data_IF_779240334865
#
_entry.id   IF_779240334865
#
_cell.length_a   1.000
_cell.length_b   1.000
_cell.length_c   1.000
_cell.angle_alpha   90.00
_cell.angle_beta   90.00
_cell.angle_gamma   90.00
#
_symmetry.space_group_name_H-M   'P 1'
#
loop_
_entity.id
_entity.type
_entity.pdbx_description
1 polymer ?
#
# COMPACT_ATOMS: atom_id res chain seq x y z
N UNK A 1 17.61 32.96 -13.55
CA UNK A 1 17.06 31.80 -13.19
C UNK A 1 17.77 30.73 -13.74
N UNK A 2 18.50 30.17 -12.83
CA UNK A 2 19.56 29.03 -13.08
C UNK A 2 18.18 27.52 -13.23
N UNK A 3 18.82 26.85 -14.03
CA UNK A 3 17.92 25.60 -14.63
C UNK A 3 18.21 24.71 -13.38
N UNK A 4 16.84 24.74 -12.96
CA UNK A 4 15.85 23.39 -11.78
C UNK A 4 17.08 22.06 -11.84
N UNK A 5 18.00 21.75 -11.09
CA UNK A 5 19.50 20.74 -11.36
C UNK A 5 18.34 19.63 -11.28
N UNK A 6 18.36 19.12 -12.51
CA UNK A 6 17.99 17.55 -12.25
C UNK A 6 17.98 16.60 -10.88
N UNK A 7 17.23 16.34 -10.22
CA UNK A 7 17.44 15.81 -8.95
C UNK A 7 18.43 14.83 -9.10
N UNK A 8 19.26 14.93 -7.97
CA UNK A 8 20.86 14.36 -7.79
C UNK A 8 19.93 12.64 -7.68
N UNK A 9 20.34 11.41 -8.24
CA UNK A 9 19.87 10.46 -8.40
C UNK A 9 19.26 9.88 -6.64
N UNK A 10 18.30 9.01 -6.18
CA UNK A 10 17.91 8.96 -5.11
C UNK A 10 17.73 9.83 -3.59
N UNK A 11 17.28 11.21 -4.51
CA UNK A 11 17.43 12.05 -3.48
C UNK A 11 15.94 13.03 -3.75
N UNK A 12 15.20 13.36 -3.04
CA UNK A 12 14.20 14.83 -3.43
C UNK A 12 14.67 15.90 -3.85
N UNK A 13 13.61 16.58 -4.95
CA UNK A 13 13.62 17.89 -5.23
C UNK A 13 14.31 18.78 -4.22
N UNK A 14 15.61 19.27 -5.18
CA UNK A 14 16.29 19.98 -4.36
C UNK A 14 17.46 19.68 -2.88
N UNK A 15 17.61 18.12 -2.70
CA UNK A 15 18.24 17.66 -2.02
C UNK A 15 17.43 17.69 -0.56
N UNK A 16 16.21 18.03 -0.74
CA UNK A 16 15.66 18.29 0.57
C UNK A 16 15.88 16.96 1.53
N UNK A 17 16.01 17.54 2.42
CA UNK A 17 15.90 16.67 4.07
C UNK A 17 14.36 16.66 4.72
N UNK A 18 14.41 15.39 5.07
CA UNK A 18 12.86 14.81 5.96
C UNK A 18 13.49 15.32 7.24
N UNK A 19 12.39 16.14 8.06
CA UNK A 19 12.99 16.36 9.28
C UNK A 19 12.33 15.21 10.26
N UNK A 20 12.57 14.90 11.07
CA UNK A 20 12.37 13.45 12.42
C UNK A 20 11.16 14.58 12.81
N UNK A 21 10.09 13.93 12.95
CA UNK A 21 8.79 13.98 13.45
C UNK A 21 7.95 12.82 14.45
N UNK A 22 7.43 13.80 15.50
CA UNK A 22 7.28 13.05 16.43
C UNK A 22 5.71 11.87 15.75
N UNK A 23 5.81 10.95 16.37
CA UNK A 23 4.52 10.39 16.12
C UNK A 23 3.46 10.73 17.01
N UNK A 24 2.33 10.91 16.39
CA UNK A 24 0.57 10.35 17.16
C UNK A 24 0.86 9.60 18.30
N UNK A 25 1.26 8.37 17.99
CA UNK A 25 0.77 7.45 18.02
C UNK A 25 2.01 6.89 19.78
N UNK A 26 1.73 6.12 21.02
CA UNK A 26 2.74 6.67 22.35
C UNK A 26 4.37 5.39 21.61
N UNK A 27 4.83 5.45 22.66
CA UNK A 27 6.46 4.45 22.85
C UNK A 27 5.49 2.93 22.86
N UNK A 28 4.53 3.08 23.87
CA UNK A 28 4.27 1.56 24.45
C UNK A 28 3.68 0.98 22.77
N UNK A 29 2.80 1.86 22.49
CA UNK A 29 1.65 1.37 20.96
C UNK A 29 2.57 0.90 19.99
N UNK A 30 3.66 1.68 19.44
CA UNK A 30 4.88 1.67 18.84
C UNK A 30 4.82 -0.16 19.08
N UNK A 31 5.61 -0.35 20.26
CA UNK A 31 6.21 -1.77 21.23
C UNK A 31 4.81 -2.66 20.28
N UNK A 32 3.64 -1.86 20.81
CA UNK A 32 2.44 -3.20 20.64
C UNK A 32 2.31 -3.55 19.26
N UNK A 33 2.27 -2.92 18.24
CA UNK A 33 2.75 -3.03 16.76
C UNK A 33 4.08 -3.54 16.48
N UNK A 34 4.88 -3.42 16.95
CA UNK A 34 6.20 -4.40 16.84
C UNK A 34 6.07 -5.75 17.18
N UNK A 35 5.34 -6.15 17.98
CA UNK A 35 4.70 -7.33 18.48
C UNK A 35 3.69 -7.83 17.19
N UNK A 36 3.02 -6.95 17.13
CA UNK A 36 1.96 -7.72 16.53
C UNK A 36 1.97 -8.07 14.79
N UNK A 37 3.20 -7.39 14.33
CA UNK A 37 3.52 -7.59 13.06
C UNK A 37 5.00 -8.94 13.55
N UNK A 38 5.40 -9.19 14.42
CA UNK A 38 6.03 -10.55 14.40
C UNK A 38 8.08 -9.85 14.35
N UNK A 39 8.06 -8.83 14.77
CA UNK A 39 9.26 -7.91 14.69
C UNK A 39 10.12 -9.51 15.15
N UNK A 40 11.22 -9.58 15.28
CA UNK A 40 12.49 -10.56 15.56
C UNK A 40 12.94 -10.91 16.85
N UNK A 41 13.22 -9.15 16.94
CA UNK A 41 14.10 -8.43 18.23
C UNK A 41 13.03 -7.89 19.30
N UNK A 42 13.29 -7.88 20.48
CA UNK A 42 12.87 -7.57 21.41
C UNK A 42 13.44 -6.00 21.62
N UNK A 43 12.88 -4.89 21.22
CA UNK A 43 13.40 -3.63 21.18
C UNK A 43 12.90 -2.77 21.91
N UNK A 44 12.18 -3.23 22.83
CA UNK A 44 11.53 -2.22 23.61
C UNK A 44 12.20 -1.13 24.54
N UNK A 45 13.01 -1.77 25.28
CA UNK A 45 14.27 -0.75 25.51
C UNK A 45 15.06 0.32 24.53
N UNK A 46 15.39 -0.15 23.08
CA UNK A 46 15.35 0.88 22.11
C UNK A 46 14.37 1.66 21.55
N UNK A 47 13.13 1.51 21.93
CA UNK A 47 12.21 2.24 21.69
C UNK A 47 12.07 3.21 22.98
N UNK A 48 11.88 2.69 24.35
CA UNK A 48 11.96 3.81 25.36
C UNK A 48 12.95 5.03 25.09
N UNK A 49 14.31 4.69 25.04
CA UNK A 49 15.21 5.37 24.83
C UNK A 49 15.53 5.92 23.40
N UNK A 50 14.78 5.72 22.46
CA UNK A 50 14.86 6.44 20.96
C UNK A 50 16.16 6.11 20.16
N UNK A 51 16.60 4.54 20.43
CA UNK A 51 17.78 4.20 19.69
C UNK A 51 17.55 2.90 18.47
N UNK A 52 16.48 3.16 18.24
CA UNK A 52 15.91 1.95 17.05
C UNK A 52 16.37 2.18 15.79
N UNK A 53 17.52 1.40 15.38
CA UNK A 53 18.09 1.24 14.20
C UNK A 53 17.11 1.53 13.12
N UNK A 54 17.39 2.90 12.61
CA UNK A 54 16.64 3.02 11.59
C UNK A 54 17.35 3.00 10.28
N UNK A 55 17.69 1.63 9.77
CA UNK A 55 18.43 1.44 8.51
C UNK A 55 17.43 1.29 7.06
N UNK A 56 18.24 0.72 6.18
CA UNK A 56 17.12 -0.30 4.90
C UNK A 56 16.54 -1.05 4.97
N UNK A 57 17.01 -2.44 5.47
CA UNK A 57 17.40 -3.44 5.91
C UNK A 57 15.84 -3.55 6.84
N UNK A 58 16.32 -2.88 8.09
CA UNK A 58 14.99 -2.97 9.33
C UNK A 58 13.46 -2.33 8.41
N UNK A 59 13.89 -1.03 7.34
CA UNK A 59 12.82 -0.39 6.63
C UNK A 59 12.07 -1.36 5.58
N UNK A 60 12.91 -2.22 5.28
CA UNK A 60 12.48 -3.95 4.37
C UNK A 60 11.77 -4.49 4.97
N UNK A 61 12.22 -4.96 6.34
CA UNK A 61 11.61 -6.22 6.90
C UNK A 61 9.99 -5.32 7.48
N UNK A 62 10.42 -4.14 8.12
CA UNK A 62 8.97 -3.63 8.88
C UNK A 62 7.80 -4.09 7.55
N UNK A 63 8.38 -2.90 6.65
CA UNK A 63 7.24 -3.36 5.58
C UNK A 63 6.76 -4.18 5.00
N UNK A 64 7.39 -5.53 4.68
CA UNK A 64 7.17 -6.80 4.46
C UNK A 64 6.23 -7.38 5.68
N UNK A 65 6.72 -7.51 6.93
CA UNK A 65 6.09 -7.51 7.98
C UNK A 65 4.36 -6.79 7.98
N UNK A 66 4.72 -6.08 8.13
CA UNK A 66 2.90 -5.15 7.93
C UNK A 66 2.14 -5.54 6.28
N UNK A 67 2.52 -5.82 5.47
CA UNK A 67 2.15 -6.39 4.53
C UNK A 67 1.50 -7.87 4.93
N UNK A 68 2.61 -9.02 5.03
CA UNK A 68 2.04 -9.73 5.78
C UNK A 68 0.82 -9.99 6.76
N UNK A 69 0.95 -9.41 7.68
CA UNK A 69 0.56 -9.21 8.91
C UNK A 69 -1.24 -8.65 8.69
N UNK A 70 -1.10 -7.77 8.03
CA UNK A 70 -2.55 -6.89 7.81
C UNK A 70 -2.78 -7.05 6.30
N UNK A 71 -3.88 -7.28 6.27
CA UNK A 71 -4.51 -7.63 4.90
C UNK A 71 -5.17 -6.34 4.15
N UNK A 72 -4.72 -5.92 2.61
CA UNK A 72 -5.75 -4.86 2.46
C UNK A 72 -7.27 -5.22 2.17
N UNK A 73 -7.90 -4.23 2.64
CA UNK A 73 -9.76 -4.41 2.67
C UNK A 73 -10.79 -3.27 2.56
N UNK A 74 -11.78 -3.63 2.03
CA UNK A 74 -12.32 -2.08 2.11
C UNK A 74 -14.06 -2.77 2.67
N UNK A 75 -14.02 -4.00 3.68
CA UNK A 75 -15.17 -4.23 4.21
C UNK A 75 -16.20 -3.71 5.11
N UNK A 76 -15.41 -2.44 5.50
CA UNK A 76 -16.38 -1.57 6.40
C UNK A 76 -17.18 -0.97 5.23
N UNK A 77 -16.70 -0.24 4.35
CA UNK A 77 -17.31 0.47 3.16
C UNK A 77 -18.94 -0.63 2.33
N UNK A 78 -18.82 -2.17 3.19
CA UNK A 78 -19.96 -2.88 2.62
C UNK A 78 -20.80 -3.16 3.65
N UNK A 79 -20.12 -3.64 4.79
CA UNK A 79 -20.23 -4.85 6.04
C UNK A 79 -20.29 -3.95 7.10
N UNK A 80 -20.36 -2.74 6.97
CA UNK A 80 -20.72 -1.91 8.63
C UNK A 80 -22.14 -1.07 8.13
N UNK A 81 -22.52 -0.67 8.81
CA UNK A 81 -23.61 -0.06 8.86
C UNK A 81 -23.48 1.70 8.62
N UNK A 82 -22.50 1.79 8.64
CA UNK A 82 -21.85 3.44 8.67
C UNK A 82 -21.57 3.08 7.32
N UNK A 83 -20.95 2.65 6.47
CA UNK A 83 -20.35 2.56 5.34
C UNK A 83 -19.20 3.33 5.00
N UNK A 84 -18.11 3.31 6.10
CA UNK A 84 -17.44 4.40 6.06
C UNK A 84 -15.98 3.54 6.34
N UNK A 85 -15.07 3.75 6.04
CA UNK A 85 -13.59 2.67 6.23
C UNK A 85 -12.79 4.45 7.07
N UNK A 86 -13.04 4.00 8.59
CA UNK A 86 -12.62 4.88 9.90
C UNK A 86 -10.68 4.48 9.27
N UNK A 87 -9.64 6.11 9.01
CA UNK A 87 -8.63 6.62 8.60
C UNK A 87 -8.35 7.38 9.79
N UNK A 88 -8.65 7.55 10.60
CA UNK A 88 -8.61 8.27 11.99
C UNK A 88 -6.86 7.61 12.49
N UNK A 89 -6.15 8.25 12.82
CA UNK A 89 -4.67 7.45 14.10
C UNK A 89 -5.79 6.59 14.97
N UNK A 90 -6.59 7.30 15.38
CA UNK A 90 -7.50 6.67 17.11
C UNK A 90 -7.89 5.39 16.21
N UNK A 91 -8.87 5.51 15.39
CA UNK A 91 -9.83 4.43 14.33
C UNK A 91 -8.84 3.26 14.17
N UNK A 92 -7.30 3.60 13.14
CA UNK A 92 -6.52 2.54 12.82
C UNK A 92 -6.01 2.14 14.01
N UNK A 93 -5.44 2.81 15.12
CA UNK A 93 -4.98 1.60 16.08
C UNK A 93 -6.34 0.84 16.73
N UNK A 94 -7.07 1.24 16.76
CA UNK A 94 -8.15 0.09 17.48
C UNK A 94 -8.23 -0.74 16.64
N UNK A 95 -8.64 -0.70 15.24
CA UNK A 95 -8.21 -1.29 14.21
C UNK A 95 -7.96 -2.96 14.41
N UNK A 96 -6.13 -2.39 14.01
CA UNK A 96 -5.41 -2.88 13.09
C UNK A 96 -4.61 -3.60 14.86
N UNK A 97 -4.83 -3.20 15.92
CA UNK A 97 -3.79 -3.58 16.98
C UNK A 97 -4.49 -4.17 17.67
N UNK A 98 -5.52 -3.23 18.57
CA UNK A 98 -6.38 -3.55 19.84
C UNK A 98 -7.86 -4.79 19.16
N UNK A 99 -8.24 -4.88 18.44
CA UNK A 99 -9.47 -5.64 17.30
C UNK A 99 -8.65 -6.53 16.84
N UNK A 100 -7.18 -7.02 16.98
CA UNK A 100 -6.47 -7.83 16.60
C UNK A 100 -7.04 -9.59 16.58
N UNK A 101 -7.59 -9.82 17.46
CA UNK A 101 -9.39 -10.88 16.90
C UNK A 101 -9.69 -11.45 15.72
N UNK A 102 -9.88 -9.96 15.01
CA UNK A 102 -11.21 -9.81 14.28
C UNK A 102 -9.71 -9.92 12.68
N UNK A 103 -8.52 -9.71 13.00
CA UNK A 103 -7.63 -9.77 12.03
C UNK A 103 -8.06 -8.36 11.06
N UNK A 104 -8.48 -7.69 11.30
CA UNK A 104 -8.91 -6.43 10.37
C UNK A 104 -7.76 -5.64 9.38
N UNK A 105 -8.31 -5.45 8.32
CA UNK A 105 -7.25 -4.87 7.59
C UNK A 105 -7.35 -3.15 7.10
N UNK A 106 -7.01 -2.99 5.93
CA UNK A 106 -7.79 -1.52 5.67
C UNK A 106 -6.55 -1.25 4.02
N UNK A 107 -7.58 -0.48 3.28
CA UNK A 107 -7.29 -0.10 2.47
C UNK A 107 -5.70 1.24 2.32
N UNK A 108 -5.38 1.95 0.79
CA UNK A 108 -4.43 2.78 1.07
C UNK A 108 -4.22 3.57 2.54
N UNK A 109 -5.11 4.13 2.65
CA UNK A 109 -5.18 5.01 4.17
C UNK A 109 -4.94 4.74 4.95
N UNK A 110 -5.32 3.58 5.28
CA UNK A 110 -4.68 2.86 6.77
C UNK A 110 -4.36 2.40 7.18
N UNK A 111 -3.62 1.42 5.67
CA UNK A 111 -2.05 0.87 5.88
C UNK A 111 -0.93 1.76 6.11
N UNK A 112 -1.23 2.45 4.90
CA UNK A 112 0.09 3.59 4.62
C UNK A 112 0.05 4.60 5.81
N UNK A 113 -1.18 5.41 5.92
CA UNK A 113 -1.62 5.85 7.55
C UNK A 113 -1.05 5.11 9.03
N UNK A 114 -1.22 3.90 9.24
CA UNK A 114 -0.53 3.23 10.25
C UNK A 114 0.74 2.91 10.32
N UNK A 115 1.55 2.71 8.73
CA UNK A 115 3.18 2.98 8.87
C UNK A 115 3.71 4.14 8.78
N UNK A 116 2.90 4.90 8.55
CA UNK A 116 3.80 6.25 8.92
C UNK A 116 4.06 6.97 9.81
N UNK A 117 2.97 6.50 10.89
CA UNK A 117 3.39 6.81 12.14
C UNK A 117 4.15 5.96 12.86
N UNK A 118 3.86 4.61 12.61
CA UNK A 118 4.71 3.88 13.50
C UNK A 118 6.30 4.25 13.16
N UNK A 119 6.67 4.43 11.76
CA UNK A 119 7.70 4.71 11.80
C UNK A 119 8.52 6.34 12.31
N UNK A 120 7.45 6.95 12.23
CA UNK A 120 7.99 7.79 13.06
C UNK A 120 7.94 7.75 15.02
N UNK A 121 7.56 6.97 15.07
CA UNK A 121 7.58 6.60 16.54
C UNK A 121 8.77 5.71 16.39
N UNK A 122 9.27 5.48 15.04
CA UNK A 122 10.69 4.54 15.53
C UNK A 122 11.77 5.32 15.12
N UNK A 123 11.02 6.62 14.84
CA UNK A 123 12.35 7.43 14.40
C UNK A 123 13.08 8.02 13.18
N UNK A 124 12.46 7.08 11.50
CA UNK A 124 12.32 7.35 10.80
C UNK A 124 12.18 8.61 10.49
N UNK A 125 12.90 9.38 9.52
CA UNK A 125 12.65 10.35 8.95
C UNK A 125 11.54 10.50 7.48
N UNK A 126 10.16 10.38 7.95
CA UNK A 126 9.20 10.06 6.96
C UNK A 126 8.06 11.05 6.69
N UNK A 127 7.62 11.45 5.62
CA UNK A 127 6.50 12.09 5.17
C UNK A 127 5.43 11.40 4.34
N UNK A 128 4.59 11.27 3.85
CA UNK A 128 3.24 10.72 2.91
C UNK A 128 2.97 11.82 1.88
N UNK A 129 2.95 11.07 0.29
CA UNK A 129 2.70 11.94 -0.57
C UNK A 129 1.29 11.23 -1.13
N UNK A 130 0.82 11.35 -2.00
CA UNK A 130 -0.20 11.27 -3.09
C UNK A 130 0.08 11.03 -4.53
N UNK A 131 -0.88 10.13 -5.25
CA UNK A 131 -0.78 9.42 -5.89
C UNK A 131 -2.34 9.07 -6.87
N UNK A 132 -2.39 8.50 -8.43
CA UNK A 132 -3.17 8.50 -9.30
C UNK A 132 -2.68 6.63 -9.60
N UNK A 133 -3.81 6.09 -9.49
CA UNK A 133 -3.92 4.56 -10.08
C UNK A 133 -4.06 4.76 -10.93
N UNK A 134 -3.86 4.01 -11.61
CA UNK A 134 -3.90 3.81 -13.56
C UNK A 134 -4.51 2.86 -13.37
N UNK A 135 -5.84 2.64 -14.34
CA UNK A 135 -6.58 1.77 -14.74
C UNK A 135 -6.64 1.11 -15.84
N UNK A 136 -5.19 1.30 -16.45
CA UNK A 136 -4.96 0.49 -17.72
C UNK A 136 -4.91 -0.75 -17.08
N UNK A 137 -5.56 -1.76 -18.54
CA UNK A 137 -5.60 -3.17 -18.20
C UNK A 137 -4.31 -3.73 -18.16
N UNK A 138 -4.13 -3.29 -19.43
CA UNK A 138 -2.22 -3.83 -20.01
C UNK A 138 -1.20 -2.78 -19.95
N UNK A 139 -0.45 -3.01 -19.86
CA UNK A 139 0.90 -2.07 -20.64
C UNK A 139 1.10 -1.43 -21.85
N UNK A 140 0.64 -2.21 -23.00
CA UNK A 140 0.02 -1.47 -24.34
C UNK A 140 -1.30 -0.19 -24.07
N UNK A 141 -1.86 -0.58 -23.21
CA UNK A 141 -3.14 0.74 -23.33
C UNK A 141 -2.76 2.06 -22.08
N UNK A 142 -3.27 2.90 -23.25
CA UNK A 142 -2.62 4.30 -22.59
C UNK A 142 -3.06 4.64 -21.30
N UNK A 143 -2.30 4.77 -20.38
CA UNK A 143 -2.42 5.37 -19.04
C UNK A 143 -4.11 6.27 -18.94
N UNK A 144 -4.87 5.62 -17.51
CA UNK A 144 -5.68 6.30 -17.35
C UNK A 144 -5.79 6.19 -15.78
N UNK A 145 -5.36 7.50 -15.35
CA UNK A 145 -5.41 8.12 -14.41
C UNK A 145 -6.62 8.51 -13.57
N UNK A 146 -6.94 8.05 -12.23
CA UNK A 146 -7.80 7.95 -11.47
C UNK A 146 -7.63 9.90 -10.50
N UNK A 147 -8.53 11.02 -9.76
CA UNK A 147 -8.26 11.84 -8.76
C UNK A 147 -6.93 11.07 -8.35
N UNK A 148 -6.28 11.80 -7.38
CA UNK A 148 -5.36 11.48 -6.56
C UNK A 148 -5.62 11.00 -5.02
N UNK A 149 -6.25 9.47 -5.21
CA UNK A 149 -6.57 8.42 -4.38
C UNK A 149 -5.35 7.44 -3.93
N UNK A 150 -4.88 7.53 -3.83
CA UNK A 150 -3.53 6.74 -3.37
C UNK A 150 -2.82 7.33 -2.57
N UNK A 151 -2.58 7.09 -1.45
CA UNK A 151 -1.02 7.26 -0.14
C UNK A 151 0.12 6.56 -0.71
N UNK A 152 1.58 6.94 -0.72
CA UNK A 152 2.71 6.61 -0.40
C UNK A 152 3.44 7.59 0.69
N UNK A 153 4.76 6.77 1.10
CA UNK A 153 5.49 7.29 1.88
C UNK A 153 6.97 7.30 1.23
N UNK A 154 7.25 8.51 1.72
CA UNK A 154 9.17 8.91 1.52
C UNK A 154 10.02 8.66 2.88
N UNK A 155 11.06 7.91 2.71
CA UNK A 155 11.40 7.40 3.68
C UNK A 155 12.79 7.91 3.72
N UNK A 156 13.48 8.61 4.33
CA UNK A 156 14.97 8.81 4.81
C UNK A 156 15.59 8.32 6.15
N UNK A 157 16.08 7.03 5.77
CA UNK A 157 16.23 5.99 6.71
C UNK A 157 17.65 6.42 7.78
N UNK A 158 18.43 6.92 6.86
CA UNK A 158 19.91 7.26 7.63
C UNK A 158 19.69 8.73 8.05
N UNK A 159 20.28 9.21 9.45
CA UNK A 159 20.09 10.56 10.11
C UNK A 159 20.72 11.23 9.31
N UNK A 160 21.92 11.36 8.72
CA UNK A 160 23.44 11.91 8.11
C UNK A 160 22.96 12.12 6.60
N UNK A 161 22.11 11.35 6.33
CA UNK A 161 21.73 11.16 4.01
C UNK A 161 20.78 11.96 3.93
N UNK A 162 20.59 12.27 3.26
CA UNK A 162 19.23 12.56 2.00
C UNK A 162 18.66 11.57 1.31
N UNK A 163 19.10 10.38 1.28
CA UNK A 163 19.33 9.04 0.21
C UNK A 163 17.35 8.55 0.87
N UNK A 164 16.69 9.19 -0.41
CA UNK A 164 14.99 9.04 -0.06
C UNK A 164 14.58 7.49 -0.66
N UNK A 165 14.08 6.47 0.02
CA UNK A 165 13.01 5.75 -0.47
C UNK A 165 11.28 5.73 -0.40
N UNK A 166 11.11 5.34 -1.83
CA UNK A 166 9.69 5.47 -1.63
C UNK A 166 8.87 4.02 -1.00
N UNK A 167 8.54 3.99 0.02
CA UNK A 167 7.92 2.75 0.89
C UNK A 167 5.99 3.23 0.54
N UNK A 168 5.13 2.04 -0.08
CA UNK A 168 4.14 1.31 -0.77
C UNK A 168 3.85 0.50 0.51
N UNK A 169 2.89 0.31 1.30
CA UNK A 169 2.58 -0.95 1.72
C UNK A 169 0.68 -0.90 1.66
N UNK A 170 0.43 0.19 0.65
CA UNK A 170 -1.09 0.19 0.54
C UNK A 170 -1.72 -0.24 -0.71
N UNK A 171 -1.09 -0.19 -1.85
CA UNK A 171 -1.42 -0.64 -3.26
C UNK A 171 -2.55 -1.70 -3.26
N UNK A 172 -2.44 -2.64 -2.05
CA UNK A 172 -2.93 -3.92 -2.67
C UNK A 172 -2.20 -5.04 -3.33
N UNK A 173 -2.53 -5.91 -3.98
CA UNK A 173 -1.96 -7.21 -4.84
C UNK A 173 -1.10 -6.50 -6.57
N UNK A 174 0.21 -7.14 -6.01
CA UNK A 174 0.90 -6.28 -7.33
C UNK A 174 2.11 -5.17 -6.87
N UNK A 175 1.41 -5.08 -6.01
CA UNK A 175 2.17 -3.19 -5.28
C UNK A 175 3.78 -3.85 -4.96
N UNK A 176 4.44 -2.39 -4.61
CA UNK A 176 6.06 -3.08 -4.16
C UNK A 176 5.90 -3.45 -3.01
N UNK A 177 7.10 -4.56 -2.40
CA UNK A 177 6.56 -5.26 -1.23
C UNK A 177 8.59 -5.14 -0.39
N UNK A 178 8.86 -4.03 -1.38
CA UNK A 178 10.46 -3.53 -0.82
C UNK A 178 10.94 -1.47 -0.80
N UNK A 179 11.32 -1.14 -0.49
CA UNK A 179 11.38 -0.09 -0.60
C UNK A 179 12.59 0.72 -1.81
N UNK A 180 11.77 1.06 -2.38
CA UNK A 180 12.71 2.05 -3.97
C UNK A 180 13.21 2.88 -3.62
N UNK A 181 14.15 2.92 -4.47
CA UNK A 181 15.20 4.55 -4.37
C UNK A 181 14.85 5.13 -5.03
N UNK A 182 14.21 6.36 -4.91
CA UNK A 182 13.66 7.79 -5.04
C UNK A 182 14.76 7.86 -6.87
N UNK A 183 14.95 6.83 -7.50
CA UNK A 183 15.68 7.42 -8.60
C UNK A 183 15.15 6.77 -9.69
N UNK A 184 15.57 7.42 -11.09
CA UNK A 184 15.29 7.28 -13.14
C UNK A 184 16.33 6.58 -13.42
N UNK A 185 17.46 5.93 -12.60
CA UNK A 185 17.91 4.91 -13.26
C UNK A 185 17.73 4.00 -13.64
N UNK A 186 18.14 3.48 -14.94
CA UNK A 186 17.48 2.41 -15.83
C UNK A 186 17.72 0.87 -15.01
N UNK A 187 18.67 0.95 -14.55
CA UNK A 187 19.56 -0.90 -13.69
C UNK A 187 18.56 -0.28 -12.27
N UNK A 188 18.20 0.95 -11.91
CA UNK A 188 17.07 1.33 -10.59
C UNK A 188 15.76 0.13 -10.45
N UNK A 189 15.63 -0.76 -10.21
CA UNK A 189 14.70 -1.60 -10.07
C UNK A 189 14.94 -2.68 -8.12
N UNK A 190 13.85 -3.03 -7.93
CA UNK A 190 13.63 -4.19 -6.69
C UNK A 190 13.03 -5.45 -7.43
N UNK A 191 13.17 -6.50 -6.80
CA UNK A 191 12.30 -7.51 -6.64
C UNK A 191 10.90 -7.46 -6.19
N UNK A 192 10.08 -8.11 -6.74
CA UNK A 192 8.49 -7.82 -5.99
C UNK A 192 8.16 -8.82 -5.43
N UNK A 193 6.65 -9.60 -5.42
CA UNK A 193 6.97 -10.57 -3.89
C UNK A 193 7.49 -11.52 -4.60
N UNK A 194 7.74 -11.97 -5.81
CA UNK A 194 8.65 -13.16 -5.87
C UNK A 194 10.08 -13.02 -6.86
N UNK A 195 10.85 -13.87 -7.41
CA UNK A 195 11.77 -13.11 -8.21
C UNK A 195 11.45 -13.46 -9.79
N UNK A 196 9.97 -13.35 -10.36
CA UNK A 196 9.39 -13.50 -11.30
C UNK A 196 8.83 -11.87 -11.33
N UNK A 197 8.91 -10.60 -10.27
CA UNK A 197 7.66 -9.39 -10.45
C UNK A 197 9.49 -8.70 -10.13
N UNK A 198 9.21 -7.60 -11.13
CA UNK A 198 10.24 -6.62 -10.27
C UNK A 198 9.34 -5.05 -10.47
N UNK A 199 9.88 -4.46 -9.84
CA UNK A 199 9.18 -3.07 -9.56
C UNK A 199 10.29 -1.76 -9.66
N UNK A 200 10.47 -0.37 -10.53
CA UNK A 200 11.05 0.31 -10.85
C UNK A 200 10.32 1.64 -10.51
N UNK A 201 11.18 2.68 -10.82
CA UNK A 201 10.68 4.38 -10.49
C UNK A 201 10.83 5.03 -11.96
N UNK A 202 9.93 5.56 -12.76
CA UNK A 202 10.22 6.51 -13.83
C UNK A 202 9.71 8.00 -13.29
N UNK A 203 10.88 8.62 -14.27
CA UNK A 203 9.90 9.82 -14.85
C UNK A 203 9.06 10.22 -15.86
N UNK A 204 7.81 10.80 -15.71
CA UNK A 204 6.77 10.80 -16.18
C UNK A 204 6.14 11.91 -16.30
N UNK A 205 5.44 12.56 -17.92
CA UNK A 205 4.79 13.35 -17.57
C UNK A 205 3.09 12.87 -17.86
N UNK A 206 2.12 13.76 -17.25
CA UNK A 206 0.77 13.68 -17.33
C UNK A 206 0.21 13.64 -18.57
N UNK A 207 -0.78 12.17 -19.19
CA UNK A 207 -1.11 12.19 -20.84
C UNK A 207 -1.75 13.29 -21.54
N UNK A 208 -2.64 14.09 -20.50
CA UNK A 208 -3.63 14.78 -20.40
C UNK A 208 -2.82 16.13 -20.19
N UNK A 209 -1.38 16.23 -20.06
CA UNK A 209 -1.11 17.65 -19.48
C UNK A 209 -1.48 18.48 -20.84
N UNK A 210 -1.96 20.18 -21.06
CA UNK A 210 -1.72 20.95 -21.71
C UNK A 210 -0.29 22.22 -21.72
N UNK A 211 0.49 21.55 -20.67
CA UNK A 211 1.78 22.33 -20.84
C UNK A 211 2.51 21.45 -21.86
N UNK A 212 2.98 22.73 -22.30
CA UNK A 212 4.37 22.01 -23.65
C UNK A 212 5.36 21.27 -23.26
N UNK A 213 5.95 21.84 -21.79
CA UNK A 213 6.93 21.68 -21.15
C UNK A 213 6.49 21.54 -20.06
N UNK A 214 6.42 20.83 -19.68
CA UNK A 214 5.61 20.74 -17.70
C UNK A 214 7.08 20.62 -17.29
N UNK A 215 6.72 21.31 -15.96
CA UNK A 215 7.58 22.08 -15.21
C UNK A 215 7.31 20.79 -13.75
N UNK A 216 6.69 19.87 -13.53
CA UNK A 216 6.24 19.23 -12.64
C UNK A 216 6.41 17.92 -13.04
N UNK A 217 7.93 16.97 -12.80
CA UNK A 217 7.30 15.52 -13.67
C UNK A 217 6.97 14.45 -12.07
N UNK A 218 6.37 13.80 -12.91
CA UNK A 218 5.60 12.72 -11.78
C UNK A 218 6.72 11.45 -12.05
N UNK A 219 6.27 11.02 -10.72
CA UNK A 219 6.89 9.73 -10.77
C UNK A 219 6.22 8.62 -11.36
N UNK A 220 6.05 7.78 -12.36
CA UNK A 220 5.71 6.54 -12.07
C UNK A 220 6.14 5.63 -11.39
N UNK A 221 5.31 4.88 -10.79
CA UNK A 221 5.22 3.30 -10.31
C UNK A 221 5.33 2.04 -11.27
N UNK A 222 6.21 1.56 -11.76
CA UNK A 222 6.09 0.17 -12.73
C UNK A 222 5.94 -0.85 -12.55
N UNK A 223 5.43 -2.12 -12.87
CA UNK A 223 5.73 -3.16 -12.33
C UNK A 223 6.11 -4.59 -13.99
N UNK A 224 6.90 -4.89 -13.74
CA UNK A 224 7.04 -6.05 -14.52
C UNK A 224 7.45 -7.63 -14.41
N UNK A 225 6.17 -8.52 -14.76
CA UNK A 225 5.88 -9.58 -14.68
C UNK A 225 6.50 -10.33 -15.65
N UNK A 226 7.49 -11.59 -15.42
CA UNK A 226 7.71 -12.61 -16.01
C UNK A 226 7.53 -13.97 -16.03
N UNK A 227 7.60 -14.55 -17.29
CA UNK A 227 7.10 -16.14 -16.97
C UNK A 227 8.44 -16.97 -16.15
N UNK A 228 9.39 -16.48 -16.72
CA UNK A 228 10.41 -16.76 -15.72
C UNK A 228 11.70 -15.71 -15.86
N UNK A 229 12.89 -16.01 -15.09
CA UNK A 229 13.95 -14.86 -14.88
C UNK A 229 14.85 -14.98 -16.12
N UNK A 230 14.84 -15.96 -17.38
CA UNK A 230 15.66 -16.06 -18.50
C UNK A 230 14.63 -15.16 -19.91
N UNK A 231 13.31 -14.70 -19.29
CA UNK A 231 12.20 -14.03 -20.09
C UNK A 231 12.12 -12.85 -19.77
N UNK A 232 13.14 -12.10 -18.55
CA UNK A 232 13.17 -10.74 -18.02
C UNK A 232 13.25 -9.33 -18.73
N UNK A 233 14.13 -9.65 -19.86
CA UNK A 233 14.60 -8.53 -20.68
C UNK A 233 13.54 -8.38 -21.51
N UNK A 234 12.34 -9.36 -21.79
CA UNK A 234 11.00 -8.96 -23.10
C UNK A 234 10.09 -8.48 -22.61
N UNK A 235 9.42 -8.69 -21.24
CA UNK A 235 8.49 -8.17 -20.79
C UNK A 235 8.27 -6.90 -20.41
N UNK A 236 7.34 -6.21 -20.60
CA UNK A 236 6.87 -4.65 -21.00
C UNK A 236 6.50 -4.20 -19.59
N UNK A 237 6.88 -3.23 -18.99
CA UNK A 237 6.55 -2.38 -17.93
C UNK A 237 5.20 -2.11 -17.80
N UNK A 238 4.38 -2.25 -16.93
CA UNK A 238 2.90 -1.35 -16.80
C UNK A 238 3.44 -0.39 -15.55
N UNK A 239 2.51 0.47 -15.80
CA UNK A 239 2.31 1.76 -14.89
C UNK A 239 1.41 1.43 -14.05
N UNK A 240 1.99 1.24 -12.54
CA UNK A 240 0.70 1.03 -11.38
C UNK A 240 -0.03 2.31 -11.11
N UNK A 241 0.62 3.74 -10.83
CA UNK A 241 0.23 4.70 -10.21
C UNK A 241 1.25 5.79 -10.82
N UNK A 242 0.97 7.09 -10.81
CA UNK A 242 1.82 8.23 -10.83
C UNK A 242 1.84 8.67 -9.51
N UNK A 243 2.84 9.46 -8.76
CA UNK A 243 2.41 10.08 -7.56
C UNK A 243 3.79 11.62 -7.53
N UNK A 244 3.25 12.32 -6.74
CA UNK A 244 4.17 13.50 -6.15
C UNK A 244 4.48 13.41 -5.00
N UNK A 245 5.88 14.64 -5.47
CA UNK A 245 7.52 14.72 -4.26
C UNK A 245 6.54 15.64 -2.87
N UNK A 246 5.53 16.06 -3.54
CA UNK A 246 4.51 17.32 -2.86
C UNK A 246 3.85 16.35 -1.33
N UNK A 247 4.51 16.85 -0.12
CA UNK A 247 3.39 15.83 1.41
C UNK A 247 2.20 16.34 1.31
N UNK A 248 1.80 15.28 1.89
CA UNK A 248 0.14 15.76 2.01
C UNK A 248 -0.72 15.40 3.44
N UNK A 249 -1.04 15.74 3.68
CA UNK A 249 -1.45 15.62 5.53
C UNK A 249 -2.74 14.57 5.75
N UNK A 250 -2.86 14.37 7.51
CA UNK A 250 -4.28 13.93 7.17
C UNK A 250 -5.58 14.15 6.93
N UNK A 251 -5.99 15.69 6.81
CA UNK A 251 -7.16 16.05 6.55
C UNK A 251 -7.08 16.07 4.80
N UNK A 252 -5.88 15.85 4.37
CA UNK A 252 -6.10 15.45 2.61
C UNK A 252 -6.12 13.79 2.42
N UNK A 253 -5.73 13.00 3.58
CA UNK A 253 -6.18 11.21 2.99
C UNK A 253 -7.73 11.59 3.72
N UNK A 254 -7.94 11.74 4.55
CA UNK A 254 -9.52 11.57 4.96
C UNK A 254 -10.31 12.23 3.96
N UNK A 255 -9.75 13.51 3.43
CA UNK A 255 -11.59 14.04 2.31
C UNK A 255 -11.09 13.10 1.07
N UNK A 256 -9.74 12.26 0.77
CA UNK A 256 -10.00 11.68 -0.61
C UNK A 256 -10.22 10.41 -0.29
N UNK A 257 -10.03 9.85 1.20
CA UNK A 257 -10.69 8.73 1.82
C UNK A 257 -12.56 8.87 1.78
N UNK A 258 -13.27 9.88 2.26
CA UNK A 258 -14.49 9.77 2.11
C UNK A 258 -15.38 10.25 0.43
N UNK A 259 -14.24 10.87 -0.45
CA UNK A 259 -14.40 10.81 -1.92
C UNK A 259 -14.93 9.18 -2.59
N UNK A 260 -13.34 8.74 -2.16
CA UNK A 260 -13.18 6.94 -2.49
C UNK A 260 -14.27 6.02 -2.14
N UNK A 261 -14.80 6.54 -0.92
CA UNK A 261 -16.01 5.54 -0.24
C UNK A 261 -17.62 6.32 -0.43
N UNK A 262 -17.77 7.07 -0.94
CA UNK A 262 -18.62 7.95 -1.70
C UNK A 262 -19.04 8.35 -2.86
N UNK A 263 -18.24 8.70 -3.70
CA UNK A 263 -18.23 9.14 -5.06
C UNK A 263 -18.50 7.95 -5.60
N UNK A 264 -19.72 7.77 -6.97
CA UNK A 264 -19.95 6.76 -7.70
C UNK A 264 -18.83 6.57 -8.67
N UNK A 265 -18.16 7.53 -8.95
CA UNK A 265 -16.95 7.60 -9.90
C UNK A 265 -15.25 7.67 -9.61
N UNK A 266 -15.36 8.06 -8.06
CA UNK A 266 -14.17 7.95 -7.66
C UNK A 266 -13.32 7.01 -7.39
N UNK A 267 -13.98 5.90 -7.11
CA UNK A 267 -13.44 3.92 -7.13
C UNK A 267 -14.16 2.81 -7.64
N UNK A 268 -13.48 2.10 -7.81
CA UNK A 268 -13.70 0.81 -7.70
C UNK A 268 -15.12 0.13 -6.48
N UNK A 269 -13.74 0.71 -5.50
CA UNK A 269 -14.27 0.29 -4.05
C UNK A 269 -15.61 0.48 -3.29
N UNK A 270 -16.25 1.60 -3.76
CA UNK A 270 -17.60 1.53 -3.43
C UNK A 270 -18.33 0.16 -3.95
N UNK A 271 -18.28 -0.22 -4.45
CA UNK A 271 -19.07 -1.01 -6.02
C UNK A 271 -18.41 -2.55 -5.46
N UNK A 272 -17.32 -2.60 -5.73
CA UNK A 272 -16.68 -3.94 -5.78
C UNK A 272 -16.02 -4.11 -3.90
N UNK A 273 -16.14 -5.59 -3.59
CA UNK A 273 -15.55 -5.48 -2.40
C UNK A 273 -13.96 -6.69 -2.72
N UNK A 274 -12.92 -6.00 -2.12
CA UNK A 274 -11.92 -6.42 -2.77
C UNK A 274 -10.83 -6.89 -1.14
N UNK A 275 -10.43 -7.66 -0.95
CA UNK A 275 -9.47 -8.37 -0.19
C UNK A 275 -7.90 -8.26 -0.82
N UNK A 276 -7.04 -8.66 -0.05
CA UNK A 276 -5.85 -8.56 -0.61
C UNK A 276 -4.88 -9.19 1.00
N UNK A 277 -4.04 -10.61 1.08
CA UNK A 277 -3.63 -10.96 1.87
C UNK A 277 -2.57 -12.01 1.41
N UNK A 278 -1.11 -10.45 1.97
CA UNK A 278 0.07 -11.55 1.73
C UNK A 278 0.18 -13.02 3.04
N UNK A 279 1.34 -13.31 2.54
CA UNK A 279 2.02 -14.60 3.10
C UNK A 279 3.40 -15.13 2.47
N UNK A 280 4.17 -15.75 3.28
CA UNK A 280 5.50 -15.64 3.36
C UNK A 280 5.56 -17.21 2.37
N UNK A 281 6.37 -17.10 1.20
CA UNK A 281 6.52 -18.29 0.66
C UNK A 281 7.98 -18.83 0.64
N UNK A 282 8.58 -19.99 0.67
CA UNK A 282 9.84 -20.60 0.89
C UNK A 282 10.42 -19.99 1.80
N UNK A 283 10.20 -20.35 3.12
CA UNK A 283 11.29 -19.73 3.99
C UNK A 283 11.34 -18.20 4.50
N UNK A 284 10.25 -17.61 3.81
CA UNK A 284 10.34 -16.05 4.33
C UNK A 284 10.90 -15.27 3.01
N UNK A 285 11.47 -15.82 2.09
CA UNK A 285 11.91 -15.09 0.94
C UNK A 285 11.07 -14.20 0.00
N UNK A 286 10.19 -15.32 -0.22
CA UNK A 286 8.93 -14.91 -0.82
C UNK A 286 7.94 -14.34 -0.75
N UNK A 287 6.92 -13.58 -1.33
CA UNK A 287 5.62 -13.53 -0.64
C UNK A 287 4.44 -14.21 -2.32
N UNK A 288 4.09 -14.80 -1.71
CA UNK A 288 2.66 -14.62 -2.54
C UNK A 288 1.64 -13.97 -2.01
N UNK A 289 0.30 -13.66 -2.52
CA UNK A 289 -0.78 -13.25 -2.28
C UNK A 289 -2.19 -13.78 -2.36
N UNK A 290 -3.37 -13.83 -1.45
CA UNK A 290 -4.52 -14.19 -1.92
C UNK A 290 -5.17 -12.61 -2.41
N UNK A 291 -6.06 -13.07 -3.80
CA UNK A 291 -7.25 -11.88 -3.85
C UNK A 291 -8.36 -12.33 -3.81
N UNK A 292 -9.45 -11.43 -3.33
CA UNK A 292 -10.89 -11.37 -3.31
C UNK A 292 -10.94 -10.30 -4.08
N UNK A 293 -12.08 -10.50 -4.97
CA UNK A 293 -12.10 -9.24 -5.89
C UNK A 293 -13.51 -9.71 -6.60
N UNK A 294 -14.84 -8.73 -5.75
CA UNK A 294 -16.04 -9.12 -5.97
C UNK A 294 -16.53 -10.85 -5.37
N UNK A 295 -16.40 -11.58 -6.42
CA UNK A 295 -16.90 -13.35 -5.94
C UNK A 295 -15.91 -14.03 -6.45
N UNK A 296 -14.58 -13.45 -6.81
CA UNK A 296 -13.50 -14.30 -7.51
C UNK A 296 -12.44 -14.26 -6.40
N UNK A 297 -11.91 -15.58 -5.70
CA UNK A 297 -10.85 -15.87 -5.10
C UNK A 297 -9.83 -16.44 -6.24
N UNK A 298 -8.62 -15.86 -5.74
CA UNK A 298 -7.39 -16.30 -6.37
C UNK A 298 -6.60 -16.15 -5.43
N UNK A 299 -5.27 -17.33 -5.68
CA UNK A 299 -3.87 -17.18 -5.47
C UNK A 299 -2.89 -16.91 -6.52
N UNK A 300 -2.09 -15.71 -6.32
CA UNK A 300 -1.12 -15.67 -6.66
C UNK A 300 0.62 -15.82 -6.62
N UNK A 301 1.42 -16.38 -7.51
CA UNK A 301 2.55 -16.33 -6.52
C UNK A 301 3.62 -16.46 -7.95
N UNK A 302 4.36 -15.70 -8.18
CA UNK A 302 4.97 -14.90 -9.30
C UNK A 302 4.07 -14.52 -10.30
N UNK A 303 4.33 -15.04 -11.07
CA UNK A 303 3.84 -14.55 -12.51
C UNK A 303 2.50 -15.75 -12.90
N UNK A 304 1.95 -16.55 -11.56
CA UNK A 304 1.24 -17.36 -11.58
C UNK A 304 0.27 -17.01 -10.66
N UNK A 305 -1.51 -17.42 -11.76
CA UNK A 305 -2.41 -17.34 -11.05
C UNK A 305 -3.34 -18.16 -10.89
N UNK A 306 -3.87 -18.89 -9.65
CA UNK A 306 -4.98 -19.74 -9.32
C UNK A 306 -6.07 -19.36 -9.03
N UNK A 307 -7.11 -19.80 -9.91
CA UNK A 307 -8.38 -19.75 -9.29
C UNK A 307 -8.65 -20.19 -7.90
N UNK A 308 -8.93 -19.66 -6.67
CA UNK A 308 -9.13 -20.74 -5.57
C UNK A 308 -10.75 -21.35 -5.72
N UNK A 309 -11.30 -20.25 -5.92
CA UNK A 309 -13.03 -20.59 -5.61
C UNK A 309 -13.58 -19.40 -6.33
N UNK A 310 -15.04 -19.40 -6.90
CA UNK A 310 -15.99 -17.98 -7.04
C UNK A 310 -17.65 -18.63 -5.56
N UNK A 311 -17.33 -17.68 -5.36
CA UNK A 311 -18.87 -17.57 -4.32
C UNK A 311 -19.55 -17.21 -4.93
N UNK A 312 -20.78 -17.37 -4.68
CA UNK A 312 -22.25 -17.13 -5.16
C UNK A 312 -23.41 -16.72 -4.27
N UNK A 313 -22.90 -16.42 -2.84
CA UNK A 313 -23.81 -16.24 -1.96
C UNK A 313 -23.36 -14.98 -1.23
N UNK A 314 -23.59 -14.28 -0.38
CA UNK A 314 -23.06 -13.14 0.56
C UNK A 314 -22.17 -14.21 1.54
N UNK A 315 -23.73 -15.08 2.06
CA UNK A 315 -23.12 -16.07 3.15
C UNK A 315 -21.66 -17.18 2.90
N UNK A 316 -21.64 -17.21 1.65
CA UNK A 316 -20.74 -17.89 1.11
C UNK A 316 -19.14 -17.25 1.20
N UNK A 317 -19.20 -15.34 0.64
CA UNK A 317 -18.13 -14.61 0.47
C UNK A 317 -18.01 -14.61 1.97
N UNK A 318 -18.95 -14.39 2.65
CA UNK A 318 -18.47 -13.91 4.37
C UNK A 318 -17.78 -15.27 4.71
N UNK A 319 -17.99 -16.57 4.40
CA UNK A 319 -17.26 -17.18 5.02
C UNK A 319 -15.80 -17.61 4.66
N UNK A 320 -15.89 -17.26 3.03
CA UNK A 320 -14.59 -17.42 2.90
C UNK A 320 -13.61 -16.23 2.68
N UNK A 321 -14.29 -14.93 3.46
CA UNK A 321 -13.07 -14.08 3.81
C UNK A 321 -12.74 -14.73 5.21
N UNK A 322 -14.07 -14.92 6.18
CA UNK A 322 -12.87 -15.53 7.45
C UNK A 322 -12.36 -16.64 7.38
N UNK A 323 -12.54 -17.73 6.78
CA UNK A 323 -11.50 -19.13 6.40
C UNK A 323 -10.07 -18.83 5.72
N UNK A 324 -10.05 -17.83 4.90
CA UNK A 324 -8.85 -17.44 3.90
C UNK A 324 -7.98 -16.83 4.20
N UNK A 325 -9.17 -15.18 4.26
CA UNK A 325 -8.31 -14.12 4.53
C UNK A 325 -8.19 -13.84 6.74
N UNK A 326 -8.93 -14.42 7.02
CA UNK A 326 -9.01 -14.61 8.81
C UNK A 326 -9.32 -13.93 9.36
N UNK A 327 -10.47 -13.01 8.51
CA UNK A 327 -10.74 -11.95 9.05
C UNK A 327 -12.38 -12.10 9.66
N UNK A 328 -12.99 -11.24 10.61
CA UNK A 328 -13.85 -11.42 11.18
C UNK A 328 -14.72 -10.36 11.71
N UNK A 329 -16.00 -10.45 11.29
CA UNK A 329 -17.31 -9.68 11.70
C UNK A 329 -18.78 -10.48 11.73
N UNK A 330 -19.74 -9.33 12.40
CA UNK A 330 -20.66 -10.13 12.27
C UNK A 330 -21.27 -10.18 11.13
N UNK A 331 -21.94 -11.91 10.72
CA UNK A 331 -22.35 -12.16 9.75
C UNK A 331 -23.69 -11.70 9.87
N UNK A 332 -24.66 -11.37 10.82
CA UNK A 332 -26.13 -10.78 10.28
C UNK A 332 -25.90 -9.00 10.13
N UNK A 333 -25.03 -8.49 10.49
CA UNK A 333 -24.97 -7.11 10.83
C UNK A 333 -24.52 -6.72 8.98
N UNK A 334 -23.14 -7.44 8.23
CA UNK A 334 -22.89 -7.71 7.15
C UNK A 334 -23.56 -8.10 6.31
N UNK A 335 -24.43 -9.03 6.32
CA UNK A 335 -25.79 -9.06 5.20
C UNK A 335 -26.91 -7.78 5.35
N UNK A 336 -27.01 -7.72 6.21
CA UNK A 336 -27.97 -6.34 6.49
C UNK A 336 -27.59 -5.31 5.91
N UNK A 337 -26.55 -4.96 5.91
CA UNK A 337 -25.23 -3.73 5.82
C UNK A 337 -25.32 -4.05 4.10
N UNK A 338 -24.79 -5.05 3.50
CA UNK A 338 -24.66 -5.47 2.13
C UNK A 338 -25.81 -5.06 1.24
N UNK A 339 -27.24 -5.37 1.49
CA UNK A 339 -28.71 -5.52 0.93
C UNK A 339 -28.73 -4.65 0.31
N UNK A 340 -29.61 -4.78 -1.43
CA UNK A 340 -29.51 -3.60 -2.31
C UNK A 340 -28.46 -2.83 -2.64
N UNK A 341 -26.80 -3.03 -2.06
CA UNK A 341 -26.30 -2.25 -3.05
C UNK A 341 -25.15 -2.74 -3.70
N UNK A 342 -24.67 -2.02 -4.93
CA UNK A 342 -24.61 -3.05 -6.65
C UNK A 342 -23.20 -3.59 -5.42
N UNK A 343 -22.60 -3.42 -4.78
CA UNK A 343 -21.35 -5.16 -4.41
C UNK A 343 -22.22 -6.28 -3.98
N UNK A 344 -23.41 -6.50 -3.50
CA UNK A 344 -24.16 -7.45 -3.17
C UNK A 344 -24.17 -8.48 -4.32
N UNK A 345 -23.46 -9.69 -3.83
CA UNK A 345 -24.01 -10.98 -4.56
C UNK A 345 -25.71 -11.49 -4.47
N UNK A 346 -25.98 -12.40 -5.84
CA UNK A 346 -27.52 -13.14 -5.90
C UNK A 346 -27.43 -13.52 -4.47
N UNK A 347 -29.08 -13.35 -3.82
CA UNK A 347 -29.55 -14.56 -2.59
C UNK A 347 -29.29 -15.99 -2.84
#
# INVERSE_FOLDING_TARGET
>A
MSPLSSPTDGTLAGGSFIKRTTSVYSKDQVVHWLKRIGFPRTIEAEIREERFPTTLENLELLSRLHLVTFPFENLDMHYSPNHIMDVSPEGLYERFIVDHKKRRGSYCYGKSGLLLEMLRGLGYRVYAGQGRVNGAASADEPPRYTPLVHMVLFVQPLPEKNTTYLVDVGFGGGGPVRPLLLSDAEDNFVMGGTSTERHRLRRGEHPNSTLEKPSVHYWRMEVQHTQSQASQAKAPWKVLYTFLETEFFQLDFESASYFVSTHPNGSPFLREIICVKYHFVDDGEELGYLTLYRDQLKQHTGAVTQEVKKVTTEKDRIKAIKALFEMEFDEAVAIASIKGRQAALAQ
#
